data_IF_531682060113
#
_entry.id   IF_531682060113
#
_cell.length_a   1.000
_cell.length_b   1.000
_cell.length_c   1.000
_cell.angle_alpha   90.00
_cell.angle_beta   90.00
_cell.angle_gamma   90.00
#
_symmetry.space_group_name_H-M   'P 1'
#
loop_
_entity.id
_entity.type
_entity.pdbx_description
1 polymer ?
#
# COMPACT_ATOMS: atom_id res chain seq x y z
N UNK A 1 17.42 17.98 -13.09
CA UNK A 1 15.99 17.95 -13.08
C UNK A 1 15.90 16.58 -12.36
N UNK A 2 15.52 16.39 -11.26
CA UNK A 2 15.52 15.45 -10.75
C UNK A 2 13.76 14.87 -10.41
N UNK A 3 14.26 14.04 -11.59
CA UNK A 3 12.51 13.09 -11.90
C UNK A 3 12.52 12.21 -10.63
N UNK A 4 11.58 12.80 -10.57
CA UNK A 4 11.08 12.38 -9.18
C UNK A 4 10.33 10.97 -9.70
N UNK A 5 10.78 10.18 -9.58
CA UNK A 5 10.05 8.88 -10.12
C UNK A 5 8.93 8.72 -9.85
N UNK A 6 7.72 8.46 -10.97
CA UNK A 6 6.31 8.79 -10.74
C UNK A 6 5.45 7.52 -9.88
N UNK A 7 6.20 6.38 -10.26
CA UNK A 7 6.31 5.17 -8.83
C UNK A 7 6.04 5.36 -7.73
N UNK A 8 6.98 6.32 -7.00
CA UNK A 8 7.24 6.97 -5.70
C UNK A 8 6.43 7.90 -5.56
N UNK A 9 5.54 8.48 -5.77
CA UNK A 9 4.78 9.53 -5.80
C UNK A 9 3.39 9.47 -5.40
N UNK A 10 3.14 8.47 -6.39
CA UNK A 10 1.82 7.37 -6.54
C UNK A 10 1.91 6.90 -5.41
N UNK A 11 2.94 5.84 -5.26
CA UNK A 11 3.00 5.26 -3.66
C UNK A 11 3.21 6.05 -2.25
N UNK A 12 3.27 7.34 -2.37
CA UNK A 12 2.99 7.80 -1.26
C UNK A 12 1.86 8.96 -1.22
N UNK A 13 1.26 9.23 -2.46
CA UNK A 13 -0.01 9.53 -2.33
C UNK A 13 -1.29 8.26 -1.77
N UNK A 14 -1.21 7.02 -2.40
CA UNK A 14 -1.68 5.81 -1.66
C UNK A 14 -1.30 5.52 0.10
N UNK A 15 -0.25 5.86 0.34
CA UNK A 15 -0.30 5.84 1.81
C UNK A 15 -0.73 6.98 2.64
N UNK A 16 -0.93 8.44 1.59
CA UNK A 16 -1.68 9.36 2.73
C UNK A 16 -2.65 9.18 2.89
N UNK A 17 -3.57 8.12 1.60
CA UNK A 17 -5.21 7.92 1.95
C UNK A 17 -5.34 6.94 2.75
N UNK A 18 -4.39 6.22 2.98
CA UNK A 18 -4.57 4.56 4.10
C UNK A 18 -4.30 5.37 5.05
N UNK A 19 -3.30 6.57 5.42
CA UNK A 19 -3.20 6.89 6.94
C UNK A 19 -4.30 8.15 7.34
N UNK A 20 -5.20 8.51 6.32
CA UNK A 20 -6.46 9.34 6.70
C UNK A 20 -7.25 8.37 6.61
N UNK A 21 -7.27 7.19 7.04
CA UNK A 21 -7.91 6.41 7.16
C UNK A 21 -9.12 5.90 6.03
N UNK A 22 -8.86 5.92 4.79
CA UNK A 22 -9.71 5.04 3.72
C UNK A 22 -9.01 3.97 3.40
N UNK A 23 -10.35 2.80 3.92
CA UNK A 23 -9.86 1.75 3.42
C UNK A 23 -11.04 1.04 2.21
N UNK A 24 -11.52 1.57 1.47
CA UNK A 24 -11.73 1.58 0.30
C UNK A 24 -10.80 1.67 -1.06
N UNK A 25 -10.35 0.21 -1.53
CA UNK A 25 -9.09 0.57 -2.50
C UNK A 25 -9.74 1.02 -3.70
N UNK A 26 -10.85 0.78 -3.72
CA UNK A 26 -11.11 1.80 -5.74
C UNK A 26 -11.53 3.12 -5.41
N UNK A 27 -11.87 3.98 -4.05
CA UNK A 27 -11.60 5.15 -3.75
C UNK A 27 -10.78 5.87 -3.99
N UNK A 28 -9.54 5.01 -3.04
CA UNK A 28 -8.16 5.44 -3.10
C UNK A 28 -7.38 5.78 -4.67
N UNK A 29 -8.13 4.54 -5.40
CA UNK A 29 -7.38 4.49 -6.54
C UNK A 29 -8.37 5.80 -7.61
N UNK A 30 -9.05 6.40 -7.10
CA UNK A 30 -9.86 7.15 -7.84
C UNK A 30 -9.20 8.53 -7.53
N UNK A 31 -9.16 8.55 -6.58
CA UNK A 31 -8.83 9.99 -5.56
C UNK A 31 -7.00 9.94 -6.00
N UNK A 32 -6.24 9.29 -5.91
CA UNK A 32 -5.23 9.08 -6.31
C UNK A 32 -4.97 9.55 -8.30
N UNK A 33 -6.05 8.85 -8.95
CA UNK A 33 -5.63 9.59 -10.60
C UNK A 33 -6.33 10.70 -9.98
N UNK A 34 -7.64 11.33 -9.67
CA UNK A 34 -7.93 12.58 -9.61
C UNK A 34 -6.90 13.86 -9.47
N UNK A 35 -5.73 13.17 -8.42
CA UNK A 35 -4.36 14.62 -7.75
C UNK A 35 -3.84 13.91 -8.70
N UNK A 36 -3.64 13.35 -9.04
CA UNK A 36 -1.97 12.65 -9.76
C UNK A 36 -2.35 13.01 -11.43
N UNK A 37 -3.51 13.10 -11.54
CA UNK A 37 -3.69 12.72 -13.42
C UNK A 37 -2.84 11.82 -14.07
N UNK A 38 -3.05 10.73 -13.25
CA UNK A 38 -2.14 9.61 -13.89
C UNK A 38 -3.36 8.27 -13.81
N UNK A 39 -3.15 7.51 -15.27
CA UNK A 39 -4.02 6.53 -15.51
C UNK A 39 -4.28 5.26 -14.56
N UNK A 40 -5.27 4.97 -14.42
CA UNK A 40 -5.71 3.87 -13.11
C UNK A 40 -4.89 2.63 -13.23
N UNK A 41 -4.60 2.08 -14.62
CA UNK A 41 -3.76 0.91 -14.57
C UNK A 41 -2.28 0.88 -13.97
N UNK A 42 -1.68 2.22 -14.01
CA UNK A 42 -0.81 2.90 -13.57
C UNK A 42 -0.86 2.41 -11.99
N UNK A 43 -1.76 3.56 -11.68
CA UNK A 43 -1.93 3.35 -9.65
C UNK A 43 -2.05 2.02 -9.42
N UNK A 44 -2.44 1.25 -10.65
CA UNK A 44 -2.87 -0.45 -9.94
C UNK A 44 -1.83 -1.21 -9.82
N UNK A 45 -0.93 -0.94 -10.92
CA UNK A 45 0.26 -1.55 -10.82
C UNK A 45 1.18 -0.92 -9.61
N UNK A 46 1.52 -0.04 -9.51
CA UNK A 46 2.57 0.76 -8.11
C UNK A 46 1.65 0.43 -6.93
N UNK A 47 0.32 0.28 -6.56
CA UNK A 47 -0.37 -0.59 -5.60
C UNK A 47 0.17 -1.90 -5.00
N UNK A 48 0.03 -2.93 -6.24
CA UNK A 48 0.32 -4.20 -6.15
C UNK A 48 1.74 -4.24 -5.95
N UNK A 49 3.11 -3.22 -6.40
CA UNK A 49 4.22 -3.01 -6.01
C UNK A 49 4.80 -3.20 -4.28
N UNK A 50 3.54 -1.72 -4.00
CA UNK A 50 3.85 -1.15 -2.86
C UNK A 50 3.23 -2.60 -1.36
N UNK A 51 2.03 -3.15 -2.10
CA UNK A 51 1.90 -4.19 -1.34
C UNK A 51 2.96 -5.34 -1.06
N UNK A 52 3.27 -5.48 -2.35
CA UNK A 52 4.53 -6.77 -1.85
C UNK A 52 5.71 -6.08 -1.12
N UNK A 53 6.35 -5.11 -1.29
CA UNK A 53 7.15 -4.09 -0.34
C UNK A 53 7.04 -4.15 0.57
N UNK A 54 5.50 -3.85 1.67
CA UNK A 54 5.21 -3.72 2.59
C UNK A 54 4.77 -5.40 3.14
N UNK A 55 4.46 -6.48 2.21
CA UNK A 55 4.44 -7.74 2.53
C UNK A 55 5.97 -8.53 3.58
N UNK A 56 6.68 -7.60 2.16
CA UNK A 56 8.54 -7.97 2.50
C UNK A 56 8.98 -7.71 3.75
N UNK A 57 8.62 -6.10 3.98
CA UNK A 57 9.10 -6.12 4.93
C UNK A 57 8.17 -6.44 7.03
N UNK A 58 7.02 -6.77 6.34
CA UNK A 58 6.32 -7.50 7.42
C UNK A 58 6.97 -8.51 7.81
N UNK A 59 6.86 -9.62 6.68
CA UNK A 59 8.28 -11.12 6.76
C UNK A 59 9.20 -10.81 7.35
N UNK A 60 10.22 -9.82 7.11
CA UNK A 60 11.31 -9.47 7.98
C UNK A 60 11.10 -9.67 9.28
N UNK A 61 10.31 -8.35 9.68
CA UNK A 61 9.84 -7.92 10.79
C UNK A 61 9.53 -9.03 12.02
N UNK A 62 8.68 -9.86 11.18
CA UNK A 62 8.17 -11.12 12.01
C UNK A 62 9.20 -12.18 12.35
N UNK A 63 10.43 -12.59 11.03
CA UNK A 63 11.26 -13.11 11.22
C UNK A 63 12.17 -13.06 12.37
N UNK A 64 12.23 -11.75 13.42
CA UNK A 64 13.34 -11.97 14.45
C UNK A 64 12.36 -11.97 15.53
N UNK A 65 10.83 -12.64 15.51
CA UNK A 65 10.20 -12.68 16.69
C UNK A 65 9.75 -14.07 16.24
N UNK A 66 9.88 -15.28 17.22
CA UNK A 66 10.19 -16.78 17.08
C UNK A 66 8.10 -16.54 17.02
N UNK A 67 7.64 -17.72 16.00
CA UNK A 67 6.14 -17.64 16.06
C UNK A 67 5.54 -18.23 16.88
N UNK A 68 5.67 -17.72 17.96
CA UNK A 68 4.67 -17.84 19.16
C UNK A 68 3.51 -16.32 18.95
N UNK A 69 2.76 -16.63 17.77
CA UNK A 69 1.45 -15.99 17.89
C UNK A 69 0.43 -16.54 16.84
N UNK A 70 0.17 -18.16 17.83
CA UNK A 70 -1.21 -18.26 17.44
C UNK A 70 -2.18 -17.40 17.12
N UNK A 71 -2.68 -16.70 16.37
CA UNK A 71 -4.35 -15.98 16.49
C UNK A 71 -5.61 -17.04 15.96
N UNK A 72 -5.30 -18.05 17.48
CA UNK A 72 -6.77 -18.39 17.45
C UNK A 72 -7.47 -17.61 17.63
N UNK A 73 -8.59 -17.16 16.48
CA UNK A 73 -9.52 -16.49 15.95
C UNK A 73 -10.85 -17.85 15.99
N UNK A 74 -10.57 -18.54 16.87
CA UNK A 74 -12.53 -19.31 17.51
C UNK A 74 -13.23 -17.29 18.03
N UNK A 75 -14.35 -16.97 17.27
CA UNK A 75 -14.83 -16.89 18.14
C UNK A 75 -16.13 -16.29 17.20
N UNK A 76 -17.38 -17.05 17.38
CA UNK A 76 -18.38 -17.26 17.12
C UNK A 76 -19.05 -17.47 15.14
#
# INVERSE_FOLDING_TARGET
MNRTNQSTVIKQAINTYLEKGLTDKQDIYSKVVEELGVPRPTVRRVARDLRNELLSKIKILQSEVPQEITVSEKDE
#
